data_IF_358621250751
#
_entry.id   IF_358621250751
#
_cell.length_a   1.000
_cell.length_b   1.000
_cell.length_c   1.000
_cell.angle_alpha   90.00
_cell.angle_beta   90.00
_cell.angle_gamma   90.00
#
_symmetry.space_group_name_H-M   'P 1'
#
loop_
_entity.id
_entity.type
_entity.pdbx_description
1 polymer ?
#
# COMPACT_ATOMS: atom_id res chain seq x y z
N UNK A 1 40.11 31.84 46.43
CA UNK A 1 40.09 31.95 45.07
C UNK A 1 39.25 31.14 44.52
N UNK A 2 38.55 30.10 45.41
CA UNK A 2 37.89 28.82 44.71
C UNK A 2 36.57 29.40 43.87
N UNK A 3 35.53 30.11 44.69
CA UNK A 3 34.40 30.43 44.39
C UNK A 3 33.90 31.15 43.01
N UNK A 4 34.95 31.41 41.90
CA UNK A 4 35.13 31.63 40.76
C UNK A 4 34.88 30.43 39.80
N UNK A 5 35.63 29.56 40.10
CA UNK A 5 36.21 28.16 39.82
C UNK A 5 34.49 27.52 39.81
N UNK A 6 34.03 27.34 40.90
CA UNK A 6 32.86 26.89 40.86
C UNK A 6 31.60 27.41 40.60
N UNK A 7 31.63 28.64 40.24
CA UNK A 7 30.26 29.49 39.96
C UNK A 7 30.61 28.85 37.90
N UNK A 8 32.17 29.15 37.34
CA UNK A 8 32.33 29.08 36.13
C UNK A 8 31.91 27.39 35.69
N UNK A 9 32.36 26.19 37.18
CA UNK A 9 32.21 25.23 36.85
C UNK A 9 30.44 24.65 36.45
N UNK A 10 29.71 25.37 37.60
CA UNK A 10 28.31 25.60 37.48
C UNK A 10 27.77 25.84 36.27
N UNK A 11 28.21 26.54 35.35
CA UNK A 11 27.43 27.29 34.25
C UNK A 11 27.91 25.89 33.57
N UNK A 12 29.18 25.46 32.86
CA UNK A 12 29.60 24.03 32.08
C UNK A 12 29.11 23.40 32.19
N UNK A 13 28.07 22.17 33.66
CA UNK A 13 27.49 21.76 34.03
C UNK A 13 26.19 21.92 33.36
N UNK A 14 25.96 23.07 33.74
CA UNK A 14 24.26 23.50 33.64
C UNK A 14 23.80 23.38 32.08
N UNK A 15 24.95 23.94 31.60
CA UNK A 15 25.32 23.98 29.92
C UNK A 15 25.17 23.04 28.48
N UNK A 16 25.98 22.04 29.16
CA UNK A 16 25.83 20.59 28.84
C UNK A 16 24.48 19.48 29.50
N UNK A 17 24.08 19.82 30.60
CA UNK A 17 22.49 19.10 30.57
C UNK A 17 21.93 20.11 29.83
N UNK A 18 21.77 21.13 29.84
CA UNK A 18 20.56 21.71 28.33
C UNK A 18 20.70 21.18 27.15
N UNK A 19 21.94 21.33 26.66
CA UNK A 19 22.61 20.76 25.40
C UNK A 19 22.01 18.89 25.57
N UNK A 20 22.28 18.38 26.32
CA UNK A 20 21.35 16.88 26.26
C UNK A 20 20.22 17.01 26.64
N UNK A 21 19.59 17.52 27.00
CA UNK A 21 17.68 17.85 26.85
C UNK A 21 17.26 18.07 25.84
N UNK A 22 18.00 19.17 25.05
CA UNK A 22 17.99 20.06 23.69
C UNK A 22 17.95 18.38 22.63
N UNK A 23 19.22 18.61 22.77
CA UNK A 23 19.09 16.81 22.18
C UNK A 23 18.29 15.59 22.09
N UNK A 24 18.10 14.96 23.20
CA UNK A 24 16.81 13.98 23.93
C UNK A 24 15.41 14.51 23.12
N UNK A 25 15.15 16.10 22.99
CA UNK A 25 14.39 16.13 22.37
C UNK A 25 13.81 16.13 20.93
N UNK A 26 15.02 16.94 20.45
CA UNK A 26 14.99 16.41 19.24
C UNK A 26 15.05 15.11 18.66
N UNK A 27 15.74 13.90 19.22
CA UNK A 27 15.76 12.64 19.06
C UNK A 27 14.15 12.07 18.99
N UNK A 28 13.57 12.52 19.80
CA UNK A 28 12.03 12.31 20.26
C UNK A 28 11.10 12.58 19.15
N UNK A 29 11.85 13.87 19.39
CA UNK A 29 10.74 14.17 18.35
C UNK A 29 10.61 13.97 16.71
N UNK A 30 11.93 13.46 16.12
CA UNK A 30 12.21 12.40 15.25
C UNK A 30 11.41 11.12 15.01
N UNK A 31 11.90 10.67 16.14
CA UNK A 31 11.55 9.32 15.93
C UNK A 31 10.01 8.84 16.18
N UNK A 32 8.96 10.13 16.95
CA UNK A 32 7.65 10.54 17.12
C UNK A 32 7.06 10.44 15.67
N UNK A 33 7.45 11.33 14.55
CA UNK A 33 7.43 10.99 13.44
C UNK A 33 7.80 10.12 12.48
N UNK A 34 8.18 9.64 12.75
CA UNK A 34 8.50 8.34 11.75
C UNK A 34 7.78 7.22 12.37
N UNK A 35 7.57 6.93 13.80
CA UNK A 35 6.13 6.38 14.04
C UNK A 35 4.67 6.70 13.72
N UNK A 36 4.46 7.96 13.42
CA UNK A 36 3.28 8.37 12.60
C UNK A 36 3.05 7.92 11.10
N UNK A 37 4.28 8.73 10.86
CA UNK A 37 4.39 8.15 9.02
C UNK A 37 4.24 6.78 8.87
N UNK A 38 4.71 5.65 9.54
CA UNK A 38 4.76 3.92 9.96
C UNK A 38 3.44 3.94 10.15
N UNK A 39 2.38 4.00 10.84
CA UNK A 39 0.90 4.25 11.03
C UNK A 39 0.42 4.66 10.14
N UNK A 40 0.45 5.70 9.67
CA UNK A 40 -0.32 6.17 7.97
C UNK A 40 0.28 5.15 6.79
N UNK A 41 1.17 4.81 6.98
CA UNK A 41 1.57 3.94 5.96
C UNK A 41 0.90 2.53 5.82
N UNK A 42 1.13 2.26 6.84
CA UNK A 42 0.43 0.61 7.52
C UNK A 42 -1.48 0.86 7.21
N UNK A 43 -2.00 2.24 7.73
CA UNK A 43 -3.39 2.31 7.92
C UNK A 43 -3.77 2.71 6.58
N UNK A 44 -3.07 3.52 5.50
CA UNK A 44 -3.32 3.26 3.86
C UNK A 44 -3.25 2.07 3.13
N UNK A 45 -1.62 1.35 3.63
CA UNK A 45 -2.41 0.05 2.42
C UNK A 45 -2.94 -1.21 3.17
N UNK A 46 -3.53 -1.15 4.12
CA UNK A 46 -4.56 -1.79 4.68
C UNK A 46 -5.65 -1.27 4.33
N UNK A 47 -6.09 0.10 4.32
CA UNK A 47 -7.65 0.30 3.48
C UNK A 47 -7.54 0.14 2.19
N UNK A 48 -6.06 0.04 1.49
CA UNK A 48 -6.13 0.20 -0.02
C UNK A 48 -6.41 -1.64 -0.17
N UNK A 49 -5.60 -2.51 0.38
CA UNK A 49 -5.84 -3.74 0.39
C UNK A 49 -7.17 -4.05 0.89
N UNK A 50 -8.49 -4.15 1.92
CA UNK A 50 -9.41 -3.68 1.92
C UNK A 50 -10.53 -3.44 0.62
N UNK A 51 -10.22 -2.68 0.19
CA UNK A 51 -10.73 -2.49 -1.17
C UNK A 51 -10.85 -3.76 -2.53
N UNK A 52 -8.99 -3.82 -2.43
CA UNK A 52 -8.86 -5.17 -3.31
C UNK A 52 -9.23 -6.23 -3.18
N UNK A 53 -9.81 -6.68 -1.51
CA UNK A 53 -10.17 -8.00 -1.16
C UNK A 53 -11.63 -8.09 -1.72
N UNK A 54 -12.22 -7.16 -0.79
CA UNK A 54 -13.74 -6.91 -1.52
C UNK A 54 -14.03 -7.10 -3.19
N UNK A 55 -13.67 -6.49 -3.85
CA UNK A 55 -13.59 -6.53 -5.32
C UNK A 55 -13.06 -7.89 -5.84
N UNK A 56 -11.94 -8.68 -5.34
CA UNK A 56 -11.33 -10.23 -5.73
C UNK A 56 -12.14 -10.91 -5.46
N UNK A 57 -13.00 -10.63 -3.74
CA UNK A 57 -14.01 -11.73 -3.97
C UNK A 57 -15.18 -11.93 -4.57
N UNK A 58 -15.47 -10.75 -5.42
CA UNK A 58 -16.77 -10.28 -6.05
C UNK A 58 -16.31 -10.61 -7.64
N UNK A 59 -14.93 -11.85 -7.98
CA UNK A 59 -14.24 -11.70 -8.97
C UNK A 59 -15.16 -12.87 -9.89
N UNK A 60 -16.04 -12.49 -11.15
CA UNK A 60 -17.26 -13.56 -11.82
C UNK A 60 -18.19 -13.57 -11.16
N UNK A 61 -18.68 -13.08 -10.00
CA UNK A 61 -19.66 -12.53 -9.70
C UNK A 61 -21.07 -12.23 -10.76
N UNK A 62 -22.17 -13.32 -10.54
CA UNK A 62 -22.51 -12.86 -11.89
C UNK A 62 -22.75 -12.47 -13.19
N UNK A 63 -21.64 -13.14 -13.93
CA UNK A 63 -20.67 -13.06 -15.11
C UNK A 63 -20.94 -14.37 -15.58
N UNK A 64 -21.81 -14.25 -16.73
CA UNK A 64 -21.72 -15.69 -17.64
C UNK A 64 -20.69 -15.71 -18.52
N UNK A 65 -20.02 -15.05 -19.08
CA UNK A 65 -18.63 -14.73 -19.86
C UNK A 65 -17.00 -15.18 -19.12
N UNK A 66 -16.52 -14.81 -20.26
CA UNK A 66 -14.78 -14.73 -19.65
C UNK A 66 -15.29 -13.48 -18.51
N UNK A 67 -14.43 -14.24 -16.97
CA UNK A 67 -14.63 -13.46 -15.70
C UNK A 67 -13.25 -12.45 -15.65
N UNK A 68 -12.07 -13.11 -15.86
CA UNK A 68 -10.53 -12.57 -16.07
C UNK A 68 -10.31 -11.94 -17.88
N UNK A 69 -10.75 -10.80 -18.25
CA UNK A 69 -10.20 -10.55 -19.49
C UNK A 69 -8.54 -10.21 -20.04
N UNK A 70 -7.51 -9.91 -18.80
CA UNK A 70 -6.43 -9.84 -18.86
C UNK A 70 -5.82 -9.80 -17.92
N UNK A 71 -4.73 -9.85 -17.71
CA UNK A 71 -3.89 -10.71 -16.34
C UNK A 71 -2.40 -10.49 -16.98
N UNK A 72 -1.54 -9.30 -16.31
CA UNK A 72 0.27 -9.49 -16.64
C UNK A 72 0.86 -9.35 -15.17
N UNK A 73 1.83 -8.79 -15.06
CA UNK A 73 2.40 -8.63 -13.28
C UNK A 73 2.28 -7.64 -13.07
N UNK A 74 1.51 -6.48 -13.50
CA UNK A 74 1.56 -4.94 -13.49
C UNK A 74 0.00 -4.32 -13.33
N UNK A 75 -1.05 -5.26 -14.09
CA UNK A 75 -2.40 -5.10 -14.52
C UNK A 75 -3.31 -6.50 -13.83
N UNK A 76 -4.57 -6.20 -14.00
CA UNK A 76 -5.50 -6.98 -14.11
C UNK A 76 -6.73 -6.71 -15.05
N UNK A 77 -7.76 -6.98 -15.58
CA UNK A 77 -9.22 -6.48 -16.04
C UNK A 77 -9.87 -7.77 -15.98
N UNK A 78 -10.68 -7.77 -15.02
CA UNK A 78 -11.87 -8.84 -15.14
C UNK A 78 -13.29 -7.92 -14.89
N UNK A 79 -13.89 -9.36 -14.81
CA UNK A 79 -15.79 -8.62 -14.59
C UNK A 79 -16.24 -9.34 -13.32
N UNK A 80 -17.20 -8.05 -12.85
CA UNK A 80 -17.72 -8.64 -11.78
C UNK A 80 -18.84 -7.70 -11.40
N UNK A 81 -20.16 -8.04 -10.44
CA UNK A 81 -21.03 -7.46 -10.65
C UNK A 81 -21.20 -6.43 -9.33
N UNK A 82 -20.17 -6.01 -9.23
CA UNK A 82 -19.45 -4.55 -7.43
C UNK A 82 -20.54 -4.33 -7.11
N UNK A 83 -21.90 -3.76 -7.18
CA UNK A 83 -22.82 -3.23 -6.48
C UNK A 83 -24.18 -3.53 -6.54
N UNK A 84 -24.31 -5.01 -7.35
CA UNK A 84 -25.31 -6.31 -7.03
C UNK A 84 -26.30 -5.59 -7.64
N UNK A 85 -26.03 -4.60 -9.23
CA UNK A 85 -27.52 -4.27 -9.83
C UNK A 85 -28.10 -5.23 -10.78
N UNK A 86 -27.14 -6.77 -11.19
CA UNK A 86 -27.50 -7.68 -11.97
C UNK A 86 -26.43 -7.33 -13.36
N UNK A 87 -25.95 -6.59 -13.23
CA UNK A 87 -24.95 -6.05 -13.96
C UNK A 87 -23.85 -6.20 -13.97
N UNK A 88 -22.72 -6.82 -14.76
CA UNK A 88 -21.32 -7.04 -14.49
C UNK A 88 -20.40 -5.73 -14.82
N UNK A 89 -19.80 -5.01 -13.97
CA UNK A 89 -18.68 -4.24 -14.44
C UNK A 89 -17.43 -4.92 -14.78
N UNK A 90 -16.55 -3.56 -15.72
CA UNK A 90 -15.52 -4.24 -15.79
C UNK A 90 -14.46 -3.34 -14.69
N UNK A 91 -13.86 -4.11 -13.56
CA UNK A 91 -12.92 -3.74 -13.22
C UNK A 91 -11.50 -3.97 -13.42
N UNK A 92 -10.46 -2.86 -13.51
CA UNK A 92 -9.01 -2.80 -13.84
C UNK A 92 -8.19 -1.99 -12.60
N UNK A 93 -7.31 -3.03 -12.70
CA UNK A 93 -6.47 -2.83 -12.19
C UNK A 93 -4.84 -2.20 -12.23
N UNK A 94 -4.32 -1.58 -12.68
CA UNK A 94 -3.30 -0.70 -13.45
C UNK A 94 -2.21 -0.65 -12.68
N UNK A 95 -0.95 -0.35 -13.29
CA UNK A 95 0.28 0.77 -12.74
C UNK A 95 0.65 1.78 -13.71
N UNK A 96 0.66 2.69 -13.32
CA UNK A 96 1.72 3.77 -13.87
C UNK A 96 2.53 5.09 -13.78
N UNK A 97 3.74 5.03 -14.41
CA UNK A 97 5.00 5.82 -13.72
C UNK A 97 4.70 7.42 -14.36
N UNK A 98 4.30 8.10 -13.26
CA UNK A 98 4.21 9.97 -13.31
C UNK A 98 4.90 10.32 -12.76
N UNK A 99 5.83 11.36 -13.11
CA UNK A 99 6.84 12.20 -12.75
C UNK A 99 7.98 10.93 -11.93
N UNK A 100 8.43 10.20 -12.29
CA UNK A 100 9.21 8.64 -11.18
C UNK A 100 8.54 8.85 -10.49
N UNK A 101 7.26 8.34 -9.70
CA UNK A 101 6.14 8.02 -9.00
C UNK A 101 5.59 6.67 -9.98
N UNK A 102 5.46 5.82 -8.88
CA UNK A 102 4.30 4.76 -9.62
C UNK A 102 3.53 4.85 -8.92
N UNK A 103 2.36 4.35 -9.67
CA UNK A 103 0.47 4.57 -9.26
C UNK A 103 -0.23 3.48 -9.49
N UNK A 104 -0.95 3.16 -8.21
CA UNK A 104 -1.73 2.15 -8.55
C UNK A 104 -2.84 2.84 -8.90
N UNK A 105 -3.76 2.39 -10.35
CA UNK A 105 -5.23 3.01 -10.81
C UNK A 105 -6.07 1.70 -10.37
N UNK A 106 -6.89 1.71 -9.55
CA UNK A 106 -8.20 1.13 -10.37
C UNK A 106 -9.12 1.83 -10.79
N UNK A 107 -9.74 1.54 -11.42
CA UNK A 107 -11.29 1.74 -12.22
C UNK A 107 -12.00 0.59 -12.18
N UNK A 108 -13.46 1.32 -12.39
CA UNK A 108 -14.41 0.67 -12.69
C UNK A 108 -15.45 0.77 -13.71
N UNK A 109 -15.92 0.29 -14.57
CA UNK A 109 -16.56 0.97 -16.04
C UNK A 109 -17.49 -0.16 -16.22
N UNK A 110 -18.84 0.76 -15.87
CA UNK A 110 -19.61 -0.04 -15.87
C UNK A 110 -21.36 0.98 -15.10
N UNK A 111 -22.22 0.40 -14.77
CA UNK A 111 -23.83 1.54 -13.89
C UNK A 111 -23.00 2.77 -13.60
N UNK A 112 -21.64 2.65 -12.17
CA UNK A 112 -21.46 3.76 -11.39
C UNK A 112 -19.93 3.32 -11.89
N UNK A 113 -19.91 4.39 -13.10
CA UNK A 113 -18.21 4.15 -13.00
C UNK A 113 -17.31 4.95 -11.80
N UNK A 114 -16.35 4.21 -11.40
CA UNK A 114 -15.51 4.78 -10.71
C UNK A 114 -13.86 4.77 -10.69
N UNK A 115 -13.06 5.53 -10.66
CA UNK A 115 -11.51 5.54 -10.63
C UNK A 115 -10.73 6.01 -9.42
N UNK A 116 -9.77 5.28 -9.02
CA UNK A 116 -8.95 6.41 -8.41
C UNK A 116 -7.62 5.84 -8.41
N UNK A 117 -6.65 6.63 -7.41
CA UNK A 117 -5.04 6.29 -7.88
C UNK A 117 -4.71 6.69 -6.61
N UNK A 118 -3.49 5.74 -6.26
CA UNK A 118 -2.39 5.43 -5.22
C UNK A 118 -0.84 5.91 -5.68
N UNK A 119 0.21 6.40 -4.74
CA UNK A 119 1.27 6.06 -5.10
C UNK A 119 1.35 4.32 -4.42
N UNK A 120 2.33 3.92 -5.31
CA UNK A 120 2.84 2.60 -4.85
C UNK A 120 4.39 2.66 -4.78
N UNK A 121 5.20 1.63 -4.35
CA UNK A 121 6.37 1.29 -4.22
C UNK A 121 6.69 0.50 -5.24
N UNK A 122 5.66 -0.72 -5.24
CA UNK A 122 5.43 -2.21 -5.87
C UNK A 122 3.77 -1.97 -6.25
N UNK A 123 3.42 -2.65 -7.12
CA UNK A 123 2.42 -3.65 -7.43
C UNK A 123 2.97 -4.84 -7.87
N UNK A 124 2.23 -6.40 -7.81
CA UNK A 124 2.74 -7.32 -8.38
C UNK A 124 1.27 -8.18 -8.46
N UNK A 125 0.91 -8.54 -9.49
CA UNK A 125 0.21 -9.47 -9.26
C UNK A 125 -0.04 -10.98 -10.28
N UNK A 126 -0.53 -11.88 -10.36
CA UNK A 126 -0.53 -12.84 -10.77
C UNK A 126 -1.58 -14.00 -10.10
N UNK A 127 -1.99 -14.85 -11.46
CA UNK A 127 -3.21 -16.03 -11.39
C UNK A 127 -2.34 -16.61 -10.72
N UNK A 128 -3.15 -17.94 -10.14
CA UNK A 128 -2.51 -19.17 -9.72
C UNK A 128 -3.26 -20.25 -10.29
N UNK A 129 -2.66 -21.45 -10.77
CA UNK A 129 -3.43 -22.52 -11.27
C UNK A 129 -3.66 -23.41 -10.17
N UNK A 130 -4.06 -24.61 -10.36
CA UNK A 130 -4.56 -25.76 -9.92
C UNK A 130 -3.68 -26.50 -9.10
N UNK A 131 -2.62 -26.14 -9.98
CA UNK A 131 -1.19 -26.91 -8.47
C UNK A 131 -0.85 -25.89 -7.59
N UNK A 132 -1.37 -24.68 -8.00
CA UNK A 132 -0.73 -23.56 -7.15
C UNK A 132 0.73 -22.36 -7.40
N UNK A 133 1.00 -22.93 -8.77
CA UNK A 133 1.91 -22.48 -9.17
C UNK A 133 1.08 -20.99 -10.31
N UNK A 134 2.18 -19.99 -10.07
CA UNK A 134 1.84 -18.38 -10.79
C UNK A 134 1.25 -19.01 -12.22
N UNK A 135 0.61 -18.26 -12.90
CA UNK A 135 -0.27 -18.37 -14.26
C UNK A 135 -0.12 -17.25 -14.78
N UNK A 136 -0.19 -16.44 -16.04
CA UNK A 136 -1.09 -15.55 -16.89
C UNK A 136 -1.94 -16.26 -18.03
N UNK A 137 -2.05 -17.64 -17.95
CA UNK A 137 -2.88 -18.33 -19.03
C UNK A 137 -4.47 -18.14 -18.07
N UNK A 138 -5.28 -17.20 -19.04
CA UNK A 138 -6.65 -16.98 -18.13
C UNK A 138 -6.85 -18.38 -18.13
N UNK A 139 -7.27 -19.57 -18.94
CA UNK A 139 -7.87 -20.20 -19.18
C UNK A 139 -7.93 -21.53 -18.15
N UNK A 140 -6.48 -21.13 -17.37
CA UNK A 140 -5.66 -22.07 -16.36
C UNK A 140 -6.19 -21.56 -14.79
N UNK A 141 -6.48 -20.34 -14.71
CA UNK A 141 -6.08 -19.57 -13.29
C UNK A 141 -7.48 -20.13 -12.54
N UNK A 142 -7.07 -19.91 -11.48
CA UNK A 142 -8.44 -20.30 -9.92
C UNK A 142 -8.43 -19.44 -8.67
N UNK A 143 -7.20 -18.98 -9.16
CA UNK A 143 -6.99 -17.78 -7.86
C UNK A 143 -6.13 -17.02 -8.46
N UNK A 144 -6.04 -15.89 -7.75
CA UNK A 144 -4.83 -14.52 -8.14
C UNK A 144 -4.27 -14.26 -6.70
N UNK A 145 -3.12 -14.04 -7.00
CA UNK A 145 -2.03 -13.27 -5.74
C UNK A 145 -2.02 -11.88 -6.47
N UNK A 146 -1.85 -11.12 -4.89
CA UNK A 146 -1.57 -9.85 -5.38
C UNK A 146 -0.96 -9.19 -3.99
N UNK A 147 0.43 -8.43 -4.66
CA UNK A 147 1.36 -8.19 -3.99
C UNK A 147 0.58 -6.40 -3.68
N UNK A 148 0.89 -5.71 -2.65
CA UNK A 148 1.04 -3.87 -2.66
C UNK A 148 2.46 -3.79 -1.56
N UNK A 149 3.19 -2.87 -2.20
CA UNK A 149 3.91 -1.93 -1.00
C UNK A 149 3.48 -0.22 -1.15
N UNK A 150 3.28 -0.08 -0.14
CA UNK A 150 2.89 2.05 -0.64
C UNK A 150 5.06 2.22 0.25
N UNK A 151 5.12 3.56 0.11
CA UNK A 151 5.54 4.45 0.56
C UNK A 151 5.57 5.92 0.78
N UNK A 152 5.96 6.24 2.35
CA UNK A 152 5.44 7.72 2.18
C UNK A 152 6.89 8.26 2.63
N UNK A 153 7.18 8.95 2.06
CA UNK A 153 8.77 9.92 1.85
C UNK A 153 8.76 10.63 3.14
N UNK A 154 9.88 10.30 3.72
CA UNK A 154 10.21 10.84 5.38
C UNK A 154 11.10 12.04 4.82
N UNK A 155 11.08 13.09 5.24
CA UNK A 155 11.88 14.10 5.28
C UNK A 155 13.50 13.69 5.75
N UNK A 156 13.43 12.40 6.70
CA UNK A 156 14.68 11.89 6.98
C UNK A 156 14.85 11.13 5.89
N UNK A 157 16.24 10.60 5.74
CA UNK A 157 16.65 10.10 4.55
C UNK A 157 16.37 7.93 4.91
N UNK A 158 15.22 7.90 5.30
CA UNK A 158 14.79 6.44 5.69
C UNK A 158 13.25 6.12 4.65
N UNK A 159 13.28 5.55 4.04
CA UNK A 159 11.82 4.89 3.94
C UNK A 159 10.68 4.79 4.39
N UNK A 160 9.90 4.90 4.68
CA UNK A 160 8.74 4.17 5.73
C UNK A 160 7.69 4.03 4.85
N UNK A 161 7.33 2.57 4.39
CA UNK A 161 6.66 1.57 3.60
C UNK A 161 5.90 0.52 4.44
N UNK A 162 4.66 0.10 3.98
CA UNK A 162 4.19 -1.09 4.80
C UNK A 162 3.86 -2.05 3.38
N UNK A 163 3.96 -3.35 3.35
CA UNK A 163 3.62 -4.61 2.91
C UNK A 163 2.56 -4.96 2.85
N UNK A 164 1.32 -5.42 1.89
CA UNK A 164 0.43 -6.07 1.83
C UNK A 164 0.46 -6.96 0.72
N UNK A 165 -0.13 -8.70 1.09
CA UNK A 165 -0.21 -9.62 0.32
C UNK A 165 -1.48 -10.23 0.82
N UNK A 166 -2.09 -10.86 -0.46
CA UNK A 166 -3.24 -12.04 -0.75
C UNK A 166 -3.46 -12.74 -1.39
N UNK A 167 -3.51 -13.97 -1.37
CA UNK A 167 -4.05 -14.93 -2.78
C UNK A 167 -5.48 -14.82 -2.55
N UNK A 168 -6.09 -14.67 -3.02
CA UNK A 168 -7.56 -15.24 -3.87
C UNK A 168 -8.34 -16.24 -4.64
N UNK A 169 -9.28 -16.80 -4.02
CA UNK A 169 -9.78 -18.19 -4.74
C UNK A 169 -10.95 -17.72 -4.76
N UNK A 170 -11.42 -16.76 -5.93
CA UNK A 170 -13.08 -16.63 -5.64
C UNK A 170 -13.89 -17.98 -6.12
N UNK A 171 -15.04 -18.02 -5.44
CA UNK A 171 -16.54 -19.19 -5.73
C UNK A 171 -16.49 -19.17 -7.17
N UNK A 172 -16.24 -17.81 -8.01
CA UNK A 172 -17.05 -18.13 -8.93
C UNK A 172 -15.75 -17.90 -10.59
N UNK A 173 -14.72 -18.40 -10.49
CA UNK A 173 -13.53 -18.49 -11.31
C UNK A 173 -13.42 -20.54 -11.49
#
# INVERSE_FOLDING_TARGET
MNQSLDLIGSYLLGGIVILALVGLTLSYNTKSQETKLSEIAQYSTEEVGKIIESDFEKLGYRVSGNKIISIDTSSITFMADLDNNGTADSVTYSTSTKNNKLYLTRRVAGTQATSWQIPVKRFSISGIDSSGAATFNILNIKGVSVSLTTNKESSAKYEIGAFWQRKFYPKNL
#
